data_IF_112954799653
#
_entry.id   IF_112954799653
#
_cell.length_a   1.000
_cell.length_b   1.000
_cell.length_c   1.000
_cell.angle_alpha   90.00
_cell.angle_beta   90.00
_cell.angle_gamma   90.00
#
_symmetry.space_group_name_H-M   'P 1'
#
loop_
_entity.id
_entity.type
_entity.pdbx_description
1 polymer ?
#
# COMPACT_ATOMS: atom_id res chain seq x y z
N UNK A 1 23.86 24.57 17.54
CA UNK A 1 23.99 23.50 16.22
C UNK A 1 22.75 23.77 15.47
N UNK A 2 22.76 24.69 14.50
CA UNK A 2 21.64 25.01 12.99
C UNK A 2 21.66 23.30 12.63
N UNK A 3 23.13 22.70 12.13
CA UNK A 3 22.92 21.79 11.67
C UNK A 3 22.05 20.93 11.22
N UNK A 4 21.78 20.28 12.76
CA UNK A 4 20.41 19.28 12.93
C UNK A 4 19.14 19.64 12.32
N UNK A 5 18.33 21.03 12.86
CA UNK A 5 17.60 21.29 12.35
C UNK A 5 17.46 21.60 10.72
N UNK A 6 18.21 22.10 10.11
CA UNK A 6 18.49 22.02 8.53
C UNK A 6 18.60 20.32 8.03
N UNK A 7 19.04 19.94 8.79
CA UNK A 7 19.28 18.36 8.40
C UNK A 7 17.71 17.41 8.62
N UNK A 8 17.18 18.29 9.70
CA UNK A 8 15.82 17.47 9.89
C UNK A 8 14.87 17.91 8.79
N UNK A 9 14.87 19.13 8.21
CA UNK A 9 14.54 19.89 7.14
C UNK A 9 14.39 19.12 6.48
N UNK A 10 15.72 19.02 5.77
CA UNK A 10 15.90 18.01 4.61
C UNK A 10 15.83 16.49 4.19
N UNK A 11 15.17 16.26 5.35
CA UNK A 11 14.87 14.99 5.54
C UNK A 11 13.27 14.93 5.77
N UNK A 12 12.04 15.87 5.99
CA UNK A 12 10.96 16.14 5.80
C UNK A 12 10.76 16.24 4.51
N UNK A 13 11.65 17.15 3.50
CA UNK A 13 12.03 16.92 2.32
C UNK A 13 11.78 16.18 1.33
N UNK A 14 12.45 15.34 1.82
CA UNK A 14 12.79 14.18 1.03
C UNK A 14 11.53 13.06 1.24
N UNK A 15 11.31 12.79 2.42
CA UNK A 15 9.68 12.03 2.86
C UNK A 15 8.69 12.32 2.27
N UNK A 16 8.55 13.59 1.80
CA UNK A 16 7.26 14.61 0.73
C UNK A 16 7.82 14.33 -0.78
N UNK A 17 8.66 13.87 -1.15
CA UNK A 17 9.11 13.80 -2.55
C UNK A 17 8.59 12.53 -2.57
N UNK A 18 9.13 11.41 -1.81
CA UNK A 18 8.46 10.01 -1.82
C UNK A 18 7.35 9.69 -1.74
N UNK A 19 6.46 10.31 -1.10
CA UNK A 19 4.89 10.34 -1.24
C UNK A 19 4.70 10.90 -2.74
N UNK A 20 4.96 12.15 -2.87
CA UNK A 20 4.90 12.36 -4.45
C UNK A 20 5.37 11.06 -5.06
N UNK A 21 6.00 10.81 -5.24
CA UNK A 21 6.70 9.33 -6.26
C UNK A 21 6.15 8.12 -5.96
N UNK A 22 5.80 7.78 -4.94
CA UNK A 22 4.44 6.70 -4.60
C UNK A 22 3.29 7.16 -5.14
N UNK A 23 2.34 8.30 -4.97
CA UNK A 23 1.12 8.44 -5.47
C UNK A 23 1.46 8.85 -7.37
N UNK A 24 2.25 9.13 -7.85
CA UNK A 24 2.45 8.85 -9.44
C UNK A 24 3.18 7.48 -9.94
N UNK A 25 3.33 6.18 -9.25
CA UNK A 25 4.07 5.28 -9.53
C UNK A 25 2.59 4.54 -9.05
N UNK A 26 1.74 5.11 -8.09
CA UNK A 26 0.02 3.90 -7.75
C UNK A 26 -0.77 4.33 -9.00
N UNK A 27 -0.95 5.82 -10.04
CA UNK A 27 -1.18 5.88 -10.56
C UNK A 27 -1.03 5.26 -12.18
N UNK A 28 0.48 4.89 -12.32
CA UNK A 28 0.43 4.34 -13.22
C UNK A 28 0.34 2.60 -13.35
N UNK A 29 0.44 2.17 -12.40
CA UNK A 29 0.11 0.81 -11.95
C UNK A 29 1.07 -0.02 -12.08
N UNK A 30 2.81 0.34 -12.03
CA UNK A 30 3.97 -0.60 -12.28
C UNK A 30 4.04 -1.11 -10.92
N UNK A 31 3.47 -2.16 -10.77
CA UNK A 31 3.52 -2.96 -8.99
C UNK A 31 5.22 -3.01 -8.45
N UNK A 32 6.29 -3.16 -9.44
CA UNK A 32 7.83 -3.03 -9.44
C UNK A 32 7.93 -1.93 -9.15
N UNK A 33 7.99 -0.92 -9.58
CA UNK A 33 8.37 0.56 -9.04
C UNK A 33 7.27 0.68 -7.62
N UNK A 34 6.34 0.26 -7.87
CA UNK A 34 5.44 1.01 -6.24
C UNK A 34 6.09 0.09 -5.16
N UNK A 35 6.84 -1.24 -5.32
CA UNK A 35 7.35 -2.10 -4.48
C UNK A 35 9.06 -1.12 -3.93
N UNK A 36 9.41 -0.72 -4.80
CA UNK A 36 10.75 0.08 -4.77
C UNK A 36 10.20 1.32 -4.23
N UNK A 37 9.46 2.02 -4.33
CA UNK A 37 9.06 3.36 -3.95
C UNK A 37 8.66 3.22 -2.45
N UNK A 38 7.95 2.38 -2.08
CA UNK A 38 6.97 2.10 -0.99
C UNK A 38 8.37 1.78 0.16
N UNK A 39 9.77 1.05 -0.15
CA UNK A 39 11.00 0.16 0.34
C UNK A 39 11.27 1.83 0.72
N UNK A 40 11.80 2.74 -0.64
CA UNK A 40 12.15 3.82 -0.45
C UNK A 40 11.73 4.86 0.76
N UNK A 41 10.24 5.27 0.62
CA UNK A 41 9.30 5.90 1.53
C UNK A 41 9.91 5.01 3.14
N UNK A 42 10.02 4.00 3.42
CA UNK A 42 10.16 3.57 4.85
C UNK A 42 11.47 4.02 5.17
N UNK A 43 12.71 4.08 4.15
CA UNK A 43 13.88 4.35 4.62
C UNK A 43 13.57 5.88 4.91
N UNK A 44 13.37 6.72 4.06
CA UNK A 44 13.83 7.75 4.04
C UNK A 44 12.68 8.68 5.71
N UNK A 45 11.77 8.03 6.04
CA UNK A 45 10.64 7.77 7.18
C UNK A 45 11.29 7.52 8.28
N UNK A 46 12.35 6.58 8.28
CA UNK A 46 13.14 5.62 9.26
C UNK A 46 14.37 6.94 9.59
N UNK A 47 15.16 7.63 8.65
CA UNK A 47 15.89 8.56 8.65
C UNK A 47 15.73 9.73 9.56
N UNK A 48 14.46 10.27 8.98
CA UNK A 48 13.13 11.32 9.38
C UNK A 48 12.98 10.61 10.92
N UNK A 49 12.53 10.23 11.02
CA UNK A 49 12.45 9.76 12.75
C UNK A 49 13.56 10.10 13.62
N UNK A 50 14.48 9.09 12.83
CA UNK A 50 15.91 9.45 13.83
C UNK A 50 16.23 10.52 13.92
N UNK A 51 16.60 11.36 13.38
CA UNK A 51 16.56 12.69 13.14
C UNK A 51 16.10 13.81 14.11
N UNK A 52 14.64 13.34 14.00
CA UNK A 52 13.77 13.77 15.11
C UNK A 52 13.82 13.70 16.30
N UNK A 53 14.12 12.65 16.92
CA UNK A 53 14.77 12.01 18.12
C UNK A 53 15.85 12.65 18.73
N UNK A 54 16.86 12.76 17.96
CA UNK A 54 18.44 13.25 17.87
C UNK A 54 18.00 15.28 18.27
N UNK A 55 16.55 15.47 18.01
CA UNK A 55 16.82 16.86 17.79
C UNK A 55 16.12 16.85 19.70
N UNK A 56 16.67 18.24 19.83
CA UNK A 56 16.76 18.47 21.47
C UNK A 56 15.76 19.11 22.21
N UNK A 57 15.15 19.96 20.95
CA UNK A 57 14.06 21.03 21.51
C UNK A 57 12.59 20.67 20.75
N UNK A 58 11.75 20.61 21.41
CA UNK A 58 10.57 20.70 20.17
C UNK A 58 10.56 22.09 20.01
N UNK A 59 11.15 23.26 20.69
CA UNK A 59 10.84 24.38 20.55
C UNK A 59 11.27 25.38 19.22
N UNK A 60 12.38 24.35 18.71
CA UNK A 60 13.00 24.71 17.96
C UNK A 60 12.28 24.21 16.35
N UNK A 61 10.86 23.70 16.94
CA UNK A 61 10.07 22.97 15.17
C UNK A 61 9.09 24.14 15.27
N UNK A 62 8.70 25.21 14.53
CA UNK A 62 7.97 26.41 14.05
C UNK A 62 6.59 25.60 13.54
N UNK A 63 5.64 26.28 13.89
CA UNK A 63 4.40 25.72 13.26
C UNK A 63 4.36 25.46 11.65
N UNK A 64 5.18 25.83 10.85
CA UNK A 64 5.42 25.07 9.47
C UNK A 64 5.80 23.67 9.60
N UNK A 65 6.65 24.11 9.90
CA UNK A 65 7.26 22.16 10.33
C UNK A 65 6.19 21.39 10.78
N UNK A 66 5.96 21.63 11.78
CA UNK A 66 4.77 20.20 12.68
C UNK A 66 3.66 20.74 11.58
N UNK A 67 2.67 21.52 11.12
CA UNK A 67 1.70 21.32 9.84
C UNK A 67 2.21 20.63 8.84
N UNK A 68 3.21 20.41 8.16
CA UNK A 68 4.32 19.34 7.16
C UNK A 68 4.33 18.13 7.40
N UNK A 69 4.88 17.86 8.64
CA UNK A 69 4.69 16.81 9.87
C UNK A 69 3.21 16.13 9.53
N UNK A 70 2.19 16.82 10.17
CA UNK A 70 0.79 16.33 9.96
C UNK A 70 0.30 16.09 8.61
N UNK A 71 0.39 16.83 7.23
CA UNK A 71 -0.02 16.58 5.91
C UNK A 71 0.95 15.68 5.70
N UNK A 72 2.05 14.97 5.91
CA UNK A 72 2.67 14.08 5.48
C UNK A 72 1.75 12.73 6.39
N UNK A 73 1.86 12.86 7.94
CA UNK A 73 1.02 11.61 8.34
C UNK A 73 0.34 11.48 7.94
N UNK A 74 -0.89 12.15 7.50
CA UNK A 74 -2.50 12.55 7.00
C UNK A 74 -2.38 11.58 5.35
N UNK A 75 -1.32 11.73 4.67
CA UNK A 75 -1.37 11.36 3.22
C UNK A 75 -0.81 9.84 3.53
N UNK A 76 -0.14 9.66 4.53
CA UNK A 76 0.16 7.96 4.90
C UNK A 76 -0.35 7.09 4.99
N UNK A 77 -1.15 7.59 5.95
CA UNK A 77 -3.08 7.19 6.23
C UNK A 77 -3.65 7.00 5.25
N UNK A 78 -3.50 7.94 4.33
CA UNK A 78 -5.06 8.26 2.97
C UNK A 78 -4.54 6.80 2.18
N UNK A 79 -2.80 7.03 1.92
CA UNK A 79 -2.48 5.52 0.97
C UNK A 79 -2.08 4.52 1.08
N UNK A 80 -2.05 4.04 2.50
CA UNK A 80 -2.31 2.78 3.39
C UNK A 80 -3.22 2.51 3.10
N UNK A 81 -4.63 3.51 3.37
CA UNK A 81 -6.23 2.77 3.03
C UNK A 81 -6.75 2.67 1.89
N UNK A 82 -6.15 3.27 0.81
CA UNK A 82 -6.59 3.39 -0.79
C UNK A 82 -5.65 1.90 -1.44
N UNK A 83 -4.58 1.69 -0.87
CA UNK A 83 -3.67 0.45 -0.80
C UNK A 83 -4.40 -0.84 -0.58
N UNK A 84 -5.18 -0.57 0.33
CA UNK A 84 -5.83 -1.65 1.42
C UNK A 84 -7.31 -2.24 0.19
N UNK A 85 -8.20 -0.87 -0.15
CA UNK A 85 -9.19 -1.06 -0.93
C UNK A 85 -8.56 -1.81 -2.28
N UNK A 86 -7.52 -1.08 -3.08
CA UNK A 86 -7.25 -1.81 -4.34
C UNK A 86 -6.83 -3.18 -4.37
N UNK A 87 -6.20 -3.87 -2.93
CA UNK A 87 -6.01 -5.31 -2.29
C UNK A 87 -7.41 -6.01 -2.58
N UNK A 88 -8.31 -5.37 -2.22
CA UNK A 88 -9.77 -5.96 -2.32
C UNK A 88 -10.09 -5.78 -3.41
N UNK A 89 -9.94 -5.31 -4.29
CA UNK A 89 -10.92 -5.21 -5.58
C UNK A 89 -9.99 -6.17 -6.10
N UNK A 90 -8.72 -6.06 -6.22
CA UNK A 90 -7.99 -7.02 -6.96
C UNK A 90 -8.23 -8.26 -6.57
N UNK A 91 -8.12 -9.01 -5.31
CA UNK A 91 -9.00 -10.35 -4.60
C UNK A 91 -10.14 -10.37 -5.46
N UNK A 92 -10.84 -9.71 -5.35
CA UNK A 92 -12.64 -10.03 -5.64
C UNK A 92 -12.61 -10.26 -7.61
N UNK A 93 -11.42 -9.39 -8.10
CA UNK A 93 -11.28 -9.57 -9.31
C UNK A 93 -11.00 -10.56 -9.78
N UNK A 94 -9.55 -11.49 -9.27
CA UNK A 94 -9.18 -12.55 -9.33
C UNK A 94 -10.04 -13.71 -9.02
N UNK A 95 -10.59 -13.46 -7.89
CA UNK A 95 -12.01 -14.99 -7.55
C UNK A 95 -12.77 -15.05 -8.90
N UNK A 96 -13.14 -13.99 -9.23
CA UNK A 96 -14.47 -14.04 -10.32
C UNK A 96 -13.68 -14.18 -11.72
N UNK A 97 -12.18 -14.61 -12.20
CA UNK A 97 -11.79 -15.02 -13.03
C UNK A 97 -11.31 -16.34 -12.95
N UNK A 98 -10.61 -16.81 -11.53
CA UNK A 98 -10.44 -17.90 -11.30
C UNK A 98 -11.22 -18.89 -10.60
N UNK A 99 -13.03 -18.62 -11.42
CA UNK A 99 -14.37 -19.66 -11.04
C UNK A 99 -13.48 -21.40 -11.30
N UNK A 100 -13.83 -21.47 -10.43
CA UNK A 100 -13.92 -23.39 -10.63
C UNK A 100 -15.24 -23.68 -11.09
N UNK A 101 -14.90 -24.11 -12.84
CA UNK A 101 -15.46 -24.54 -13.38
C UNK A 101 -16.53 -25.61 -12.76
N UNK A 102 -17.90 -25.29 -12.76
CA UNK A 102 -18.98 -26.32 -12.32
C UNK A 102 -18.39 -27.06 -12.87
N UNK A 103 -18.21 -28.49 -12.33
CA UNK A 103 -17.69 -29.59 -13.06
C UNK A 103 -19.07 -29.62 -14.00
N UNK A 104 -19.10 -30.10 -15.29
CA UNK A 104 -20.30 -30.13 -16.31
C UNK A 104 -20.79 -31.41 -15.67
N UNK A 105 -22.00 -31.23 -15.52
CA UNK A 105 -22.73 -32.56 -14.83
C UNK A 105 -24.02 -32.12 -15.80
N UNK A 106 -23.30 -32.95 -16.90
CA UNK A 106 -24.12 -33.06 -17.88
C UNK A 106 -24.45 -34.90 -17.85
N UNK A 107 -25.74 -34.68 -17.41
CA UNK A 107 -25.96 -36.00 -16.97
C UNK A 107 -26.37 -36.50 -18.28
N UNK A 108 -25.98 -37.20 -19.20
CA UNK A 108 -25.97 -37.83 -20.05
C UNK A 108 -27.80 -38.31 -20.33
N UNK A 109 -28.52 -37.73 -21.01
CA UNK A 109 -29.61 -38.14 -21.23
C UNK A 109 -29.60 -39.83 -22.26
N UNK A 110 -29.67 -41.01 -21.41
CA UNK A 110 -29.80 -42.33 -21.57
C UNK A 110 -28.70 -43.11 -21.39
N UNK A 111 -27.89 -42.74 -20.16
CA UNK A 111 -26.99 -43.48 -19.00
C UNK A 111 -27.83 -44.99 -18.15
N UNK A 112 -28.10 -46.03 -18.65
CA UNK A 112 -29.23 -47.14 -17.78
C UNK A 112 -28.86 -46.40 -16.02
N UNK A 113 -29.84 -46.28 -15.68
CA UNK A 113 -29.74 -46.25 -14.04
C UNK A 113 -30.10 -47.25 -13.83
N UNK A 114 -28.91 -48.62 -13.25
CA UNK A 114 -29.26 -49.94 -12.70
C UNK A 114 -30.23 -49.95 -12.38
N UNK A 115 -31.10 -50.70 -13.53
CA UNK A 115 -32.07 -52.00 -13.55
C UNK A 115 -31.57 -52.90 -12.90
N UNK A 116 -31.09 -53.03 -11.69
CA UNK A 116 -31.31 -54.37 -11.23
C UNK A 116 -31.43 -54.62 -9.99
N UNK A 117 -32.86 -53.84 -9.45
CA UNK A 117 -33.53 -54.92 -8.89
C UNK A 117 -34.33 -56.06 -9.27
N UNK A 118 -34.49 -57.08 -8.66
CA UNK A 118 -35.54 -58.11 -8.60
C UNK A 118 -34.33 -59.44 -9.42
N UNK A 119 -34.21 -60.13 -9.45
CA UNK A 119 -34.62 -61.50 -8.53
C UNK A 119 -34.07 -62.57 -7.24
#
# INVERSE_FOLDING_TARGET
MPDTLDSTQQLLSAVERQLDLVDAVLIEGDAVRLDAACSDIRIASLAFAGALESALSAEAFDREFRARVETVARRLSLQRTGLAQRNVVVERALASLIKPRPSATYVMPGSPAASAMAH
#
